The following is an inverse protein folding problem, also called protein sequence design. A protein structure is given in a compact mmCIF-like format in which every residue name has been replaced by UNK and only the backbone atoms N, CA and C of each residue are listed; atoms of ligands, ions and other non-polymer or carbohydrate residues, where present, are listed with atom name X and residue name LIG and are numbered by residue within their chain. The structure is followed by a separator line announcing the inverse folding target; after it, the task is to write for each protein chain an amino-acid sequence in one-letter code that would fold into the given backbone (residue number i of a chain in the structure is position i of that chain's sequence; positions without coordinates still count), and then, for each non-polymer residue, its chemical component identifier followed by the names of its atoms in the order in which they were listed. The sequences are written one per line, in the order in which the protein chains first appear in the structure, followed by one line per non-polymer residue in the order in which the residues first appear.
data_IF_542622370037
#
_entry.id   IF_542622370037
#
_cell.length_a   1.000
_cell.length_b   1.000
_cell.length_c   1.000
_cell.angle_alpha   90.00
_cell.angle_beta   90.00
_cell.angle_gamma   90.00
#
_symmetry.space_group_name_H-M   'P 1'
#
loop_
_entity.id
_entity.type
_entity.pdbx_description
1 polymer ?
#
# COMPACT_ATOMS: atom_id res chain seq x y z
N UNK A 1 20.11 16.80 -11.04
CA UNK A 1 19.21 16.79 -10.82
C UNK A 1 18.89 15.91 -9.06
N UNK A 2 18.71 17.00 -8.06
CA UNK A 2 18.97 16.38 -6.75
C UNK A 2 17.32 15.68 -6.38
N UNK A 3 17.43 14.95 -5.84
CA UNK A 3 16.16 14.05 -5.20
C UNK A 3 16.16 14.18 -4.12
N UNK A 4 14.91 15.52 -3.44
CA UNK A 4 15.05 15.94 -2.77
C UNK A 4 13.96 15.18 -1.36
N UNK A 5 14.98 14.63 -0.60
CA UNK A 5 14.45 13.97 0.76
C UNK A 5 13.37 14.40 0.85
N UNK A 6 12.25 13.69 0.20
CA UNK A 6 10.88 14.29 0.78
C UNK A 6 10.80 13.97 3.06
N UNK A 7 10.60 15.00 3.32
CA UNK A 7 11.05 15.06 4.43
C UNK A 7 10.60 14.17 5.62
N UNK A 8 11.45 13.03 6.13
CA UNK A 8 11.24 11.52 6.36
C UNK A 8 10.43 11.70 7.65
N UNK A 9 9.63 10.50 7.87
CA UNK A 9 8.68 10.35 8.91
C UNK A 9 8.48 11.61 10.17
N UNK A 10 9.24 12.14 10.28
CA UNK A 10 9.17 14.00 11.46
C UNK A 10 8.40 14.06 10.40
N UNK A 11 8.27 14.35 9.18
CA UNK A 11 7.75 15.83 8.49
C UNK A 11 5.92 15.17 8.34
N UNK A 12 5.92 14.07 7.86
CA UNK A 12 4.39 12.91 7.93
C UNK A 12 3.84 12.73 9.46
N UNK A 13 4.68 13.02 10.70
CA UNK A 13 3.98 12.90 12.10
C UNK A 13 3.74 14.58 12.12
N UNK A 14 4.05 15.56 12.06
CA UNK A 14 3.65 17.02 12.24
C UNK A 14 2.83 17.16 11.47
N UNK A 15 2.71 16.76 10.06
CA UNK A 15 1.51 16.89 8.86
C UNK A 15 0.49 16.39 9.63
N UNK A 16 0.07 15.14 9.61
CA UNK A 16 -0.81 14.26 10.65
C UNK A 16 -1.95 15.28 11.95
N UNK A 17 -0.55 15.23 12.96
CA UNK A 17 -1.18 16.18 14.08
C UNK A 17 -1.36 17.33 13.57
N UNK A 18 -1.09 18.28 12.48
CA UNK A 18 -2.02 19.33 12.06
C UNK A 18 -3.14 18.88 11.65
N UNK A 19 -3.24 17.85 10.78
CA UNK A 19 -4.59 17.41 10.41
C UNK A 19 -5.51 16.79 10.95
N UNK A 20 -4.83 16.52 11.89
CA UNK A 20 -5.82 15.23 12.93
C UNK A 20 -5.84 13.93 12.12
N UNK A 21 -5.10 13.93 11.26
CA UNK A 21 -5.19 12.32 10.63
C UNK A 21 -4.58 11.26 11.24
N UNK A 22 -4.72 10.03 11.86
CA UNK A 22 -3.72 9.00 12.34
C UNK A 22 -2.64 8.97 11.27
N UNK A 23 -1.90 9.02 11.31
CA UNK A 23 -0.49 8.31 10.54
C UNK A 23 -0.76 6.97 10.90
N UNK A 24 -1.39 6.14 10.63
CA UNK A 24 -1.16 4.44 10.86
C UNK A 24 -0.07 4.05 10.30
N UNK A 25 0.77 3.67 10.90
CA UNK A 25 2.32 3.19 10.68
C UNK A 25 1.53 1.83 10.59
N UNK A 26 2.32 1.33 9.00
CA UNK A 26 1.33 0.18 8.68
C UNK A 26 2.75 -0.90 9.22
N UNK A 27 3.73 -0.36 9.40
CA UNK A 27 4.88 -1.73 10.41
C UNK A 27 4.61 -1.30 12.00
N UNK A 28 3.56 -0.82 12.58
CA UNK A 28 3.22 -0.87 14.08
C UNK A 28 2.14 -1.95 14.11
N UNK A 29 1.50 -2.21 12.91
CA UNK A 29 -0.46 -2.51 13.09
C UNK A 29 -0.73 -3.67 12.10
N UNK A 30 0.59 -3.39 11.25
CA UNK A 30 0.19 -5.26 10.07
C UNK A 30 -0.76 -4.41 9.42
N UNK A 31 -0.96 -5.20 7.96
CA UNK A 31 -2.35 -5.34 7.04
C UNK A 31 -3.38 -5.58 8.23
N UNK A 32 -4.69 -4.84 7.85
CA UNK A 32 -5.73 -5.30 8.45
C UNK A 32 -6.69 -6.67 7.80
N UNK A 33 -6.65 -7.32 8.61
CA UNK A 33 -7.11 -8.98 7.92
C UNK A 33 -8.10 -8.41 6.30
N UNK A 34 -9.06 -7.26 6.65
CA UNK A 34 -10.40 -7.85 5.39
C UNK A 34 -9.12 -7.38 3.99
N UNK A 35 -8.40 -5.92 4.42
CA UNK A 35 -6.97 -5.75 3.23
C UNK A 35 -6.50 -7.21 2.70
N UNK A 36 -5.96 -7.67 3.59
CA UNK A 36 -5.22 -8.99 3.71
C UNK A 36 -5.98 -10.10 2.64
N UNK A 37 -7.50 -10.22 3.41
CA UNK A 37 -8.42 -10.94 2.27
C UNK A 37 -8.64 -10.31 0.68
N UNK A 38 -9.02 -9.04 0.89
CA UNK A 38 -9.05 -8.61 -0.70
C UNK A 38 -8.26 -7.98 -1.75
N UNK A 39 -6.82 -7.88 -1.19
CA UNK A 39 -5.61 -8.35 -1.68
C UNK A 39 -4.92 -9.92 -1.97
N UNK A 40 -5.68 -10.68 -1.17
CA UNK A 40 -5.76 -12.25 -2.21
C UNK A 40 -6.40 -12.44 -2.76
N UNK A 41 -7.68 -11.76 -2.92
CA UNK A 41 -8.66 -12.18 -4.04
C UNK A 41 -8.31 -11.83 -5.35
N UNK A 42 -7.56 -10.50 -4.99
CA UNK A 42 -7.19 -9.70 -6.21
C UNK A 42 -6.09 -9.86 -6.77
N UNK A 43 -5.22 -10.84 -6.24
CA UNK A 43 -3.86 -11.31 -6.72
C UNK A 43 -4.14 -12.63 -7.45
N UNK A 44 -5.35 -13.43 -6.94
CA UNK A 44 -5.61 -14.76 -7.85
C UNK A 44 -6.38 -14.09 -9.06
N UNK A 45 -7.25 -13.52 -8.80
CA UNK A 45 -8.23 -12.81 -10.15
C UNK A 45 -6.74 -12.44 -11.47
N UNK A 46 -5.53 -11.60 -10.80
CA UNK A 46 -4.52 -11.12 -11.55
C UNK A 46 -4.00 -12.41 -12.52
N UNK A 47 -3.59 -12.99 -11.40
CA UNK A 47 -2.97 -14.31 -11.64
C UNK A 47 -3.61 -15.16 -13.19
N UNK A 48 -4.60 -15.06 -12.73
CA UNK A 48 -6.28 -16.25 -13.66
C UNK A 48 -6.02 -15.29 -15.22
N UNK A 49 -6.08 -13.85 -15.18
CA UNK A 49 -5.80 -13.06 -16.13
C UNK A 49 -4.66 -13.25 -17.06
N UNK A 50 -3.93 -13.24 -16.16
CA UNK A 50 -2.06 -13.58 -16.94
C UNK A 50 -2.44 -14.45 -17.46
N UNK A 51 -2.63 -15.93 -16.21
CA UNK A 51 -2.79 -16.92 -17.36
C UNK A 51 -3.25 -17.21 -18.63
N UNK A 52 -4.37 -16.85 -18.49
CA UNK A 52 -5.39 -16.97 -19.52
C UNK A 52 -4.76 -16.14 -20.93
N UNK A 53 -4.38 -14.61 -21.07
CA UNK A 53 -3.27 -14.09 -21.44
C UNK A 53 -2.16 -14.63 -22.50
N UNK A 54 -1.76 -15.33 -21.61
CA UNK A 54 -0.29 -16.51 -22.14
C UNK A 54 -0.62 -17.15 -22.60
N UNK A 55 -2.14 -18.24 -22.31
CA UNK A 55 -2.22 -19.43 -23.09
C UNK A 55 -3.28 -19.39 -24.52
N UNK A 56 -3.70 -17.38 -24.46
CA UNK A 56 -4.06 -17.39 -25.77
C UNK A 56 -3.25 -16.92 -26.91
N UNK A 57 -1.91 -17.16 -26.75
CA UNK A 57 -1.16 -16.19 -27.26
C UNK A 57 0.14 -17.29 -27.72
#
# INVERSE_FOLDING_TARGET
MDRRRAGGEAGARRLSDRLQIPVYDVQKVGYPQRMRDYDARRRIERERAVRRELDDR
#
